data_IF_512787657641
#
_entry.id   IF_512787657641
#
_cell.length_a   1.000
_cell.length_b   1.000
_cell.length_c   1.000
_cell.angle_alpha   90.00
_cell.angle_beta   90.00
_cell.angle_gamma   90.00
#
_symmetry.space_group_name_H-M   'P 1'
#
loop_
_entity.id
_entity.type
_entity.pdbx_description
1 polymer ?
#
# COMPACT_ATOMS: atom_id res chain seq x y z
N UNK A 1 12.28 -8.56 17.29
CA UNK A 1 10.90 -7.85 16.64
C UNK A 1 10.81 -6.60 16.01
N UNK A 2 10.07 -6.98 14.67
CA UNK A 2 9.69 -5.57 13.90
C UNK A 2 8.44 -4.79 14.33
N UNK A 3 8.36 -3.66 14.40
CA UNK A 3 6.63 -3.43 14.65
C UNK A 3 6.24 -2.31 13.36
N UNK A 4 5.21 -2.91 13.03
CA UNK A 4 4.39 -1.80 11.93
C UNK A 4 3.14 -1.07 12.07
N UNK A 5 3.22 0.02 11.40
CA UNK A 5 1.63 0.66 11.46
C UNK A 5 1.36 0.75 9.99
N UNK A 6 -0.02 0.61 10.08
CA UNK A 6 -0.90 0.50 8.80
C UNK A 6 -1.24 1.99 8.50
N UNK A 7 -1.08 2.83 7.37
CA UNK A 7 -1.24 3.65 6.83
C UNK A 7 -2.77 4.43 7.45
N UNK A 8 -3.52 3.69 7.07
CA UNK A 8 -5.08 4.04 7.45
C UNK A 8 -5.20 4.61 8.94
N UNK A 9 -3.83 4.55 9.28
CA UNK A 9 -4.04 5.23 11.18
C UNK A 9 -4.32 6.71 10.94
N UNK A 10 -3.40 7.15 9.93
CA UNK A 10 -3.40 8.64 9.68
C UNK A 10 -4.15 8.69 8.58
N UNK A 11 -4.44 8.33 7.09
CA UNK A 11 -3.98 8.92 5.89
C UNK A 11 -5.55 7.66 5.43
N UNK A 12 -6.45 8.02 4.42
CA UNK A 12 -7.53 7.40 3.44
C UNK A 12 -7.46 8.01 2.52
N UNK A 13 -6.86 7.74 0.82
CA UNK A 13 -6.25 6.88 0.81
C UNK A 13 -4.49 7.27 0.58
N UNK A 14 -3.39 6.60 0.80
CA UNK A 14 -2.39 6.88 0.85
C UNK A 14 -1.86 7.40 -0.60
N UNK A 15 -1.03 8.51 -0.83
CA UNK A 15 -0.76 9.05 -1.95
C UNK A 15 1.11 9.73 -2.31
N UNK A 16 1.58 10.32 -3.35
CA UNK A 16 2.35 10.86 -3.33
C UNK A 16 2.39 11.84 -2.22
N UNK A 17 1.54 12.36 -1.82
CA UNK A 17 1.06 14.11 -1.45
C UNK A 17 1.64 13.89 0.23
N UNK A 18 0.99 12.44 0.57
CA UNK A 18 1.47 11.81 1.92
C UNK A 18 2.36 10.89 2.70
N UNK A 19 3.67 11.07 1.58
CA UNK A 19 5.00 10.22 2.01
C UNK A 19 5.87 10.95 3.54
N UNK A 20 5.47 12.14 4.20
CA UNK A 20 6.19 12.83 5.16
C UNK A 20 5.41 11.52 6.39
N UNK A 21 4.42 10.42 5.67
CA UNK A 21 3.95 9.60 7.22
C UNK A 21 4.87 8.63 7.69
N UNK A 22 5.89 8.37 6.19
CA UNK A 22 6.98 6.97 6.53
C UNK A 22 8.04 7.92 7.67
N UNK A 23 7.77 9.03 7.42
CA UNK A 23 9.19 10.00 8.62
C UNK A 23 8.62 9.56 10.08
N UNK A 24 7.65 10.15 10.26
CA UNK A 24 6.76 10.05 10.97
C UNK A 24 6.80 8.86 11.72
N UNK A 25 6.05 7.94 10.63
CA UNK A 25 6.13 6.18 11.55
C UNK A 25 7.33 6.09 12.30
N UNK A 26 8.68 6.34 11.19
CA UNK A 26 9.88 6.23 11.89
C UNK A 26 10.22 6.94 13.28
N UNK A 27 10.03 7.77 13.34
CA UNK A 27 9.94 8.77 14.10
C UNK A 27 9.21 8.46 15.67
N UNK A 28 8.02 7.84 15.63
CA UNK A 28 7.43 6.82 16.83
C UNK A 28 8.01 5.34 17.46
N UNK A 29 8.90 5.24 16.42
CA UNK A 29 9.68 3.81 17.00
C UNK A 29 8.86 2.78 15.87
N UNK A 30 8.48 3.04 15.11
CA UNK A 30 8.17 2.05 13.75
C UNK A 30 8.92 1.42 12.84
N UNK A 31 9.18 0.17 12.87
CA UNK A 31 9.62 -0.61 11.72
C UNK A 31 9.48 -0.57 10.69
N UNK A 32 8.38 -0.77 10.26
CA UNK A 32 7.34 -1.29 8.73
C UNK A 32 6.37 -0.28 9.43
N UNK A 33 6.28 0.19 7.58
CA UNK A 33 4.97 0.94 7.27
C UNK A 33 3.96 0.58 6.42
N UNK A 34 3.17 -0.10 6.84
CA UNK A 34 1.79 -1.07 5.45
C UNK A 34 0.86 0.43 4.85
N UNK A 35 1.24 0.43 3.63
CA UNK A 35 0.55 0.98 2.66
C UNK A 35 -1.08 0.48 2.46
N UNK A 36 -1.78 0.81 2.20
CA UNK A 36 -3.30 0.23 1.92
C UNK A 36 -3.82 0.68 0.93
N UNK A 37 -3.67 -0.33 -0.30
CA UNK A 37 -3.66 0.35 -1.65
C UNK A 37 -5.12 0.49 -2.36
N UNK A 38 -5.90 1.43 -2.25
CA UNK A 38 -7.00 1.49 -2.37
C UNK A 38 -7.19 2.10 -3.70
N UNK A 39 -6.25 3.37 -4.41
CA UNK A 39 -6.24 3.22 -5.84
C UNK A 39 -4.44 2.87 -6.20
N UNK A 40 -4.14 2.19 -7.28
CA UNK A 40 -2.99 1.82 -7.29
C UNK A 40 -1.94 2.92 -8.34
N UNK A 41 -3.26 3.95 -8.47
CA UNK A 41 -2.97 4.76 -9.45
C UNK A 41 -1.97 6.33 -8.55
N UNK A 42 -2.56 6.22 -6.95
CA UNK A 42 -2.27 7.36 -5.69
C UNK A 42 -1.50 7.73 -5.83
N UNK A 43 -0.09 7.06 -6.31
CA UNK A 43 1.56 7.00 -5.45
C UNK A 43 2.32 6.17 -6.72
N UNK A 44 3.39 6.88 -6.71
CA UNK A 44 4.45 5.87 -7.85
C UNK A 44 5.38 5.28 -6.89
N UNK A 45 5.22 3.55 -7.08
CA UNK A 45 5.81 3.10 -6.13
C UNK A 45 7.33 3.42 -6.03
N UNK A 46 8.00 3.63 -7.19
CA UNK A 46 9.18 3.96 -7.18
C UNK A 46 9.88 5.12 -6.50
N UNK A 47 9.13 6.29 -6.57
CA UNK A 47 9.01 7.60 -5.45
C UNK A 47 8.70 7.63 -3.71
N UNK A 48 7.70 6.22 -3.98
CA UNK A 48 7.42 5.75 -2.41
C UNK A 48 8.71 5.00 -1.78
N UNK A 49 9.09 4.02 -2.52
CA UNK A 49 10.49 3.57 -1.93
C UNK A 49 12.01 4.13 -1.69
N UNK A 50 11.98 5.20 -2.67
CA UNK A 50 12.76 6.35 -2.28
C UNK A 50 13.02 7.11 -1.04
N UNK A 51 11.53 7.81 -0.75
CA UNK A 51 11.15 8.08 0.58
C UNK A 51 11.22 7.30 1.57
N UNK A 52 10.64 6.27 1.33
CA UNK A 52 11.05 5.25 2.55
C UNK A 52 12.58 4.85 2.97
N UNK A 53 13.37 5.07 2.00
CA UNK A 53 14.82 4.53 2.19
C UNK A 53 15.84 5.88 2.67
N UNK A 54 15.26 7.39 2.58
CA UNK A 54 15.74 7.98 2.89
C UNK A 54 15.07 8.34 4.57
N UNK A 55 14.06 7.56 4.89
CA UNK A 55 13.40 7.94 6.06
C UNK A 55 13.78 6.60 6.92
N UNK A 56 14.04 5.69 6.52
CA UNK A 56 15.02 5.03 7.32
C UNK A 56 13.86 3.59 7.47
N UNK A 57 12.69 3.34 6.94
CA UNK A 57 11.24 2.35 7.31
C UNK A 57 11.39 1.52 6.23
N UNK A 58 11.16 0.01 6.51
CA UNK A 58 10.61 -0.94 5.61
C UNK A 58 9.14 -0.84 5.18
N UNK A 59 8.87 -1.06 3.96
CA UNK A 59 7.33 -1.12 3.40
C UNK A 59 6.58 -2.50 2.97
N UNK A 60 5.49 -2.78 3.31
CA UNK A 60 4.84 -3.68 2.50
C UNK A 60 3.55 -2.79 1.93
N UNK A 61 2.96 -3.52 1.49
CA UNK A 61 1.34 -3.12 1.09
C UNK A 61 0.58 -4.56 1.16
N UNK A 62 -0.70 -3.68 1.70
CA UNK A 62 -2.19 -4.66 2.07
C UNK A 62 -2.84 -4.10 0.56
N UNK A 63 -3.65 -5.21 0.27
CA UNK A 63 -4.91 -4.75 -0.98
C UNK A 63 -6.02 -4.23 0.10
N UNK A 64 -7.05 -3.38 -1.04
CA UNK A 64 -8.22 -3.49 -0.19
C UNK A 64 -9.22 -3.33 -1.25
N UNK A 65 -9.43 -4.38 -0.90
CA UNK A 65 -10.86 -5.40 -1.83
C UNK A 65 -12.35 -5.05 -1.66
N UNK A 66 -13.26 -4.77 -2.09
CA UNK A 66 -14.50 -4.77 -2.37
C UNK A 66 -15.40 -5.23 -3.34
N UNK A 67 -17.10 -5.18 -3.65
CA UNK A 67 -17.69 -5.86 -4.46
C UNK A 67 -17.36 -5.88 -6.17
N UNK A 68 -16.50 -5.06 -6.39
CA UNK A 68 -16.09 -4.55 -7.78
C UNK A 68 -14.86 -5.15 -8.19
N UNK A 69 -13.70 -6.09 -7.05
CA UNK A 69 -12.72 -6.43 -7.36
C UNK A 69 -12.73 -7.82 -6.22
N UNK A 70 -13.55 -8.46 -6.25
CA UNK A 70 -13.86 -9.43 -5.27
C UNK A 70 -13.30 -10.64 -6.33
N UNK A 71 -12.43 -11.82 -5.59
CA UNK A 71 -11.78 -13.20 -5.81
C UNK A 71 -12.95 -13.93 -6.15
N UNK A 72 -13.78 -13.79 -4.99
CA UNK A 72 -14.87 -14.86 -4.37
C UNK A 72 -16.34 -14.84 -5.00
N UNK A 73 -16.32 -13.08 -5.71
CA UNK A 73 -17.43 -12.80 -6.59
C UNK A 73 -18.03 -14.30 -7.25
N UNK A 74 -19.33 -14.36 -7.04
CA UNK A 74 -20.15 -15.09 -8.27
C UNK A 74 -19.93 -14.64 -9.92
N UNK A 75 -20.09 -12.94 -10.31
CA UNK A 75 -19.49 -12.45 -11.08
C UNK A 75 -18.07 -12.81 -12.08
N UNK A 76 -18.09 -13.16 -12.75
CA UNK A 76 -16.70 -13.36 -13.47
C UNK A 76 -16.28 -12.20 -13.29
N UNK A 77 -16.96 -10.98 -13.75
CA UNK A 77 -15.94 -9.70 -14.38
C UNK A 77 -15.31 -9.17 -12.84
N UNK A 78 -16.03 -9.26 -12.00
CA UNK A 78 -15.19 -8.79 -10.83
C UNK A 78 -14.35 -10.03 -9.78
N UNK A 79 -14.49 -11.10 -10.17
CA UNK A 79 -13.37 -11.82 -9.64
C UNK A 79 -11.93 -11.58 -11.02
N UNK A 80 -12.78 -11.04 -12.16
CA UNK A 80 -11.33 -11.09 -13.16
C UNK A 80 -10.71 -9.62 -12.86
N UNK A 81 -11.33 -8.74 -12.14
CA UNK A 81 -10.53 -7.52 -11.69
C UNK A 81 -10.09 -7.30 -10.36
N UNK A 82 -10.48 -8.62 -9.31
CA UNK A 82 -9.79 -8.71 -8.76
C UNK A 82 -7.92 -9.39 -8.92
N UNK A 83 -8.43 -10.38 -9.58
CA UNK A 83 -7.45 -10.86 -10.11
C UNK A 83 -6.09 -10.00 -10.69
N UNK A 84 -6.55 -9.23 -11.58
CA UNK A 84 -6.00 -7.64 -12.46
C UNK A 84 -4.97 -7.17 -10.75
N UNK A 85 -6.09 -7.09 -10.05
CA UNK A 85 -5.91 -5.70 -9.17
C UNK A 85 -4.46 -6.63 -8.41
N UNK A 86 -4.76 -7.98 -7.73
CA UNK A 86 -3.94 -8.51 -7.14
C UNK A 86 -2.15 -8.11 -8.06
N UNK A 87 -2.45 -8.88 -8.91
CA UNK A 87 -1.12 -8.83 -10.11
C UNK A 87 -0.64 -7.17 -10.53
N UNK A 88 -1.60 -6.48 -9.94
CA UNK A 88 -0.88 -4.72 -9.67
C UNK A 88 -0.27 -4.93 -8.88
N UNK A 89 -0.90 -5.05 -7.31
CA UNK A 89 -0.23 -5.28 -5.71
C UNK A 89 1.08 -6.00 -6.12
N UNK A 90 1.22 -6.65 -6.40
CA UNK A 90 2.77 -7.67 -7.05
C UNK A 90 3.71 -6.86 -7.33
N UNK A 91 3.63 -6.36 -8.93
CA UNK A 91 4.00 -5.40 -9.62
C UNK A 91 4.87 -4.34 -8.91
N UNK A 92 3.79 -3.09 -8.13
CA UNK A 92 3.78 -2.45 -6.91
C UNK A 92 5.23 -2.84 -5.95
N UNK A 93 5.06 -4.41 -5.60
CA UNK A 93 5.81 -4.57 -4.23
C UNK A 93 7.02 -5.13 -5.00
N UNK A 94 7.22 -5.21 -6.38
CA UNK A 94 8.64 -5.44 -6.65
C UNK A 94 9.69 -4.45 -6.89
N UNK A 95 8.93 -3.26 -6.66
CA UNK A 95 10.32 -2.06 -7.02
C UNK A 95 11.34 -1.87 -5.92
#
# INVERSE_FOLDING_TARGET
MKFGVSSYVWVSPFSNHTTEQLKHAKELGFDIYEIGVEDPSSFDPAYVKQEADMAGIQINICGAFGPERDISSDDSRYRDKGMEYIRTLIDMASV
#
